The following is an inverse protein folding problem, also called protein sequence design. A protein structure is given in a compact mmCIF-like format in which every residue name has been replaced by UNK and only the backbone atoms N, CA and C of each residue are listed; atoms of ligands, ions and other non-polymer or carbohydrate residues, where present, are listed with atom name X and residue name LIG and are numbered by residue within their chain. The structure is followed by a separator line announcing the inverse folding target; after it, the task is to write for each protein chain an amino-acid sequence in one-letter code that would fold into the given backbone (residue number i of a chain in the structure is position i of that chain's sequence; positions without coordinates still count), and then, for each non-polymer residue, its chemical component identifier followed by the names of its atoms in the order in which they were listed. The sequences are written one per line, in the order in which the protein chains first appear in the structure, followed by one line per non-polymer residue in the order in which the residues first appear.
data_IF_432353482850
#
_entry.id   IF_432353482850
#
_cell.length_a   1.000
_cell.length_b   1.000
_cell.length_c   1.000
_cell.angle_alpha   90.00
_cell.angle_beta   90.00
_cell.angle_gamma   90.00
#
_symmetry.space_group_name_H-M   'P 1'
#
loop_
_entity.id
_entity.type
_entity.pdbx_description
1 polymer ?
#
# COMPACT_ATOMS: atom_id res chain seq x y z
N UNK A 1 -9.89 -7.41 -1.04
CA UNK A 1 -9.37 -7.73 0.60
C UNK A 1 -8.57 -6.11 0.43
N UNK A 2 -7.86 -5.66 1.13
CA UNK A 2 -7.11 -4.65 1.08
C UNK A 2 -5.94 -5.02 1.05
N UNK A 3 -4.95 -4.47 -0.14
CA UNK A 3 -3.50 -4.36 0.12
C UNK A 3 -2.88 -4.61 1.68
N UNK A 4 -2.97 -3.56 2.48
CA UNK A 4 -2.49 -3.03 3.94
C UNK A 4 -2.84 -4.36 4.74
N UNK A 5 -4.01 -5.01 4.42
CA UNK A 5 -4.34 -6.19 5.39
C UNK A 5 -3.72 -7.60 5.15
N UNK A 6 -3.23 -7.97 3.49
CA UNK A 6 -2.86 -8.99 3.44
C UNK A 6 -1.07 -9.11 4.38
N UNK A 7 -0.51 -7.98 3.85
CA UNK A 7 0.58 -7.67 3.79
C UNK A 7 0.91 -7.58 5.48
N UNK A 8 -0.10 -6.78 6.09
CA UNK A 8 -0.14 -6.88 7.63
C UNK A 8 -0.41 -8.29 8.33
N UNK A 9 -1.18 -8.86 7.64
CA UNK A 9 -1.46 -10.63 8.20
C UNK A 9 0.27 -11.56 7.59
N UNK A 10 0.46 -11.21 6.35
CA UNK A 10 2.01 -11.68 5.75
C UNK A 10 3.22 -11.23 6.82
N UNK A 11 3.39 -10.41 7.00
CA UNK A 11 4.72 -9.56 7.87
C UNK A 11 4.24 -9.95 9.73
N UNK A 12 3.10 -10.15 9.98
CA UNK A 12 2.98 -10.85 11.47
C UNK A 12 3.36 -12.46 11.40
N UNK A 13 2.57 -12.91 10.75
CA UNK A 13 3.02 -14.19 10.60
C UNK A 13 4.24 -14.68 10.18
N UNK A 14 4.84 -13.93 9.55
CA UNK A 14 6.55 -14.22 9.22
C UNK A 14 7.11 -12.96 8.66
N UNK A 15 7.51 -12.88 10.11
CA UNK A 15 8.37 -11.58 10.23
C UNK A 15 9.32 -11.55 9.22
N UNK A 16 10.42 -12.57 9.43
CA UNK A 16 11.77 -12.65 8.79
C UNK A 16 11.39 -12.38 7.24
N UNK A 17 10.76 -12.74 6.48
CA UNK A 17 10.82 -11.81 5.23
C UNK A 17 10.92 -10.71 4.90
N UNK A 18 11.09 -9.86 5.73
CA UNK A 18 11.08 -8.63 6.13
C UNK A 18 12.20 -7.52 6.11
N UNK A 19 13.12 -7.14 5.10
CA UNK A 19 14.29 -6.63 5.92
C UNK A 19 14.64 -4.84 5.84
N UNK A 20 14.87 -4.03 6.10
CA UNK A 20 15.11 -2.80 5.70
C UNK A 20 15.93 -2.24 4.93
N UNK A 21 16.08 -1.62 3.90
CA UNK A 21 16.91 -1.27 3.02
C UNK A 21 17.58 -0.49 3.29
N UNK A 22 19.20 -0.26 2.91
CA UNK A 22 20.12 -0.27 3.53
C UNK A 22 20.64 1.32 2.31
N UNK A 23 19.97 2.74 2.82
CA UNK A 23 20.31 3.14 1.71
C UNK A 23 21.77 3.82 2.00
N UNK A 24 22.28 4.37 0.77
CA UNK A 24 23.51 5.43 0.72
C UNK A 24 23.52 6.33 0.14
N UNK A 25 23.54 7.59 1.56
CA UNK A 25 23.11 8.90 0.93
C UNK A 25 24.30 9.30 0.52
N UNK A 26 24.10 10.53 -0.99
CA UNK A 26 24.90 11.39 -1.26
C UNK A 26 25.89 12.67 -0.27
N UNK A 27 26.55 12.20 -0.69
CA UNK A 27 27.99 13.17 0.67
C UNK A 27 27.94 14.43 0.30
N UNK A 28 28.04 15.42 1.21
CA UNK A 28 28.54 16.53 0.70
C UNK A 28 29.99 17.18 0.84
N UNK A 29 30.82 17.78 0.45
CA UNK A 29 32.00 17.88 0.66
C UNK A 29 32.29 19.08 -0.23
N UNK A 30 32.72 20.37 0.64
CA UNK A 30 33.16 21.48 0.52
C UNK A 30 31.98 21.88 -0.81
N UNK A 31 30.35 21.89 -0.03
CA UNK A 31 29.31 22.22 -0.95
C UNK A 31 29.51 21.56 -2.50
N UNK A 32 29.71 20.72 -2.55
CA UNK A 32 29.64 19.41 -3.78
C UNK A 32 29.10 18.62 -3.00
N UNK A 33 27.70 18.13 -3.93
CA UNK A 33 27.45 16.96 -3.75
C UNK A 33 28.13 15.67 -4.43
N UNK A 34 28.97 14.81 -3.52
CA UNK A 34 29.52 13.71 -4.63
C UNK A 34 28.02 12.87 -3.99
N UNK A 35 27.68 12.04 -5.86
CA UNK A 35 27.07 11.35 -5.67
C UNK A 35 27.07 9.82 -5.35
N UNK A 36 26.18 8.81 -5.49
CA UNK A 36 26.45 7.83 -4.65
C UNK A 36 27.35 6.97 -5.70
N UNK A 37 28.26 6.31 -4.92
CA UNK A 37 28.84 5.39 -6.68
C UNK A 37 28.16 4.00 -6.87
N UNK A 38 26.96 3.44 -7.49
CA UNK A 38 26.31 2.72 -7.47
C UNK A 38 27.28 1.45 -8.39
N UNK A 39 28.67 1.65 -8.66
CA UNK A 39 29.15 0.74 -9.49
C UNK A 39 30.08 -0.56 -7.70
N UNK A 40 29.84 0.12 -6.70
CA UNK A 40 30.47 -0.43 -5.57
C UNK A 40 29.48 -1.74 -5.29
N UNK A 41 29.52 -2.86 -4.67
CA UNK A 41 28.68 -3.58 -3.90
C UNK A 41 27.98 -3.55 -3.43
N UNK A 42 26.58 -3.86 -3.35
CA UNK A 42 25.40 -3.27 -2.79
C UNK A 42 25.56 -3.49 -1.06
N UNK A 43 25.19 -1.83 -0.64
CA UNK A 43 25.11 -2.22 1.16
C UNK A 43 24.04 -3.30 1.78
N UNK A 44 23.58 -3.62 0.94
CA UNK A 44 22.24 -4.26 1.65
C UNK A 44 22.62 -6.10 1.75
N UNK A 45 23.94 -6.60 1.37
CA UNK A 45 24.69 -7.51 1.48
C UNK A 45 24.14 -8.75 0.58
N UNK A 46 23.11 -8.24 -0.76
CA UNK A 46 22.69 -8.75 -1.84
C UNK A 46 22.44 -8.21 -3.14
N UNK A 47 23.27 -9.09 -3.90
CA UNK A 47 23.26 -8.43 -5.38
C UNK A 47 22.23 -8.79 -5.64
N UNK A 48 21.60 -7.56 -6.90
CA UNK A 48 20.72 -8.20 -8.02
C UNK A 48 20.94 -7.72 -8.72
N UNK A 49 20.52 -8.88 -10.40
CA UNK A 49 21.10 -9.11 -11.73
C UNK A 49 19.39 -7.84 -12.28
N UNK A 50 18.53 -8.13 -11.65
CA UNK A 50 17.03 -7.74 -12.30
C UNK A 50 16.26 -6.64 -11.42
N UNK A 51 16.29 -5.57 -11.90
CA UNK A 51 15.29 -4.49 -11.53
C UNK A 51 13.85 -4.20 -11.95
N UNK A 52 12.67 -4.68 -11.80
CA UNK A 52 11.54 -4.19 -12.47
C UNK A 52 10.69 -3.17 -11.90
N UNK A 53 10.30 -2.16 -12.38
CA UNK A 53 9.60 -1.34 -11.81
C UNK A 53 8.23 -1.38 -12.62
N UNK A 54 6.82 -1.46 -11.61
CA UNK A 54 6.17 -1.12 -11.84
C UNK A 54 5.71 0.39 -11.76
N UNK A 55 5.65 1.17 -12.77
CA UNK A 55 5.83 2.93 -13.27
C UNK A 55 4.13 3.45 -12.14
N UNK A 56 3.46 2.47 -12.54
CA UNK A 56 2.36 2.83 -11.62
C UNK A 56 2.36 3.21 -10.29
N UNK A 57 3.15 2.83 -9.79
CA UNK A 57 3.23 2.73 -8.15
C UNK A 57 4.71 3.96 -8.20
N UNK A 58 5.18 4.71 -9.06
CA UNK A 58 6.02 5.42 -8.95
C UNK A 58 4.72 6.54 -9.12
N UNK A 59 4.63 6.54 -10.44
CA UNK A 59 3.69 8.31 -10.91
C UNK A 59 2.27 8.39 -9.92
N UNK A 60 1.86 7.95 -9.10
CA UNK A 60 0.84 8.15 -8.35
C UNK A 60 1.45 9.00 -7.25
N UNK A 61 2.60 8.26 -6.39
CA UNK A 61 3.18 9.30 -5.04
C UNK A 61 3.31 10.11 -5.44
N UNK A 62 4.45 10.52 -7.02
CA UNK A 62 5.08 11.54 -7.86
C UNK A 62 4.47 12.59 -7.66
N UNK A 63 3.23 12.25 -8.17
CA UNK A 63 1.70 13.37 -8.63
C UNK A 63 1.14 13.54 -7.72
N UNK A 64 1.02 13.14 -6.59
CA UNK A 64 0.14 13.17 -5.56
C UNK A 64 0.57 12.80 -4.23
N UNK A 65 1.61 12.83 -3.57
CA UNK A 65 1.88 12.98 -2.69
C UNK A 65 0.94 13.40 -1.81
N UNK A 66 1.00 12.38 -0.62
CA UNK A 66 0.47 12.60 1.00
C UNK A 66 0.77 13.34 1.55
N UNK A 67 2.03 13.08 1.91
CA UNK A 67 2.83 13.92 3.16
C UNK A 67 3.73 15.11 2.92
N UNK A 68 3.23 15.50 1.21
CA UNK A 68 4.34 16.81 0.93
C UNK A 68 3.50 17.46 -0.61
N UNK A 69 3.82 18.60 -0.42
CA UNK A 69 3.23 19.78 -1.58
C UNK A 69 3.49 19.11 -2.74
N UNK A 70 1.92 19.09 -3.62
CA UNK A 70 1.94 18.30 -4.76
C UNK A 70 2.87 19.04 -5.65
N UNK A 71 2.94 18.98 -7.12
CA UNK A 71 4.15 19.66 -7.83
C UNK A 71 3.20 20.29 -8.81
N UNK A 72 3.76 21.55 -9.14
CA UNK A 72 2.56 22.25 -9.44
C UNK A 72 2.91 22.51 -10.93
N UNK A 73 3.83 21.68 -11.80
CA UNK A 73 3.32 21.40 -12.90
C UNK A 73 4.17 19.84 -13.76
N UNK A 74 3.91 19.84 -15.07
CA UNK A 74 4.19 18.27 -15.46
C UNK A 74 5.62 18.26 -14.93
N UNK A 75 6.45 18.82 -15.55
CA UNK A 75 7.95 19.46 -15.92
C UNK A 75 8.52 18.81 -13.99
N UNK A 76 8.01 19.47 -12.77
CA UNK A 76 8.08 19.15 -11.44
C UNK A 76 7.91 17.60 -11.25
N UNK A 77 6.69 17.03 -11.91
CA UNK A 77 6.32 15.79 -11.75
C UNK A 77 7.20 14.85 -12.26
N UNK A 78 7.83 15.22 -13.73
CA UNK A 78 8.38 14.16 -14.14
C UNK A 78 10.04 14.41 -13.38
N UNK A 79 10.41 15.24 -13.17
CA UNK A 79 11.78 15.37 -11.98
C UNK A 79 11.60 14.48 -11.01
N UNK A 80 10.46 14.87 -10.09
CA UNK A 80 9.80 13.63 -9.30
C UNK A 80 10.16 12.04 -9.24
N UNK A 81 9.75 11.97 -10.80
CA UNK A 81 9.53 10.57 -11.50
C UNK A 81 11.23 9.91 -11.50
N UNK A 82 11.74 11.38 -12.07
CA UNK A 82 13.37 10.12 -12.60
C UNK A 82 13.91 10.69 -11.20
N UNK A 83 14.09 11.30 -9.49
CA UNK A 83 14.20 11.62 -8.63
C UNK A 83 14.34 9.97 -7.54
N UNK A 84 12.70 9.82 -7.73
CA UNK A 84 12.34 8.65 -7.44
C UNK A 84 13.18 6.86 -8.01
N UNK A 85 12.91 7.03 -9.24
CA UNK A 85 13.87 5.90 -10.11
C UNK A 85 15.21 5.89 -9.73
N UNK A 86 15.73 6.92 -9.71
CA UNK A 86 17.14 7.49 -9.29
C UNK A 86 17.56 6.65 -7.83
N UNK A 87 16.96 6.96 -6.85
CA UNK A 87 16.40 6.66 -5.01
C UNK A 87 16.43 4.60 -5.64
N UNK A 88 15.46 4.07 -6.37
CA UNK A 88 15.45 2.99 -6.10
C UNK A 88 16.87 2.39 -6.91
N UNK A 89 17.20 2.61 -8.12
CA UNK A 89 18.26 2.25 -8.87
C UNK A 89 19.52 2.15 -7.91
N UNK A 90 19.14 3.15 -7.05
CA UNK A 90 20.47 3.39 -5.58
C UNK A 90 21.14 2.43 -4.55
N UNK A 91 19.29 1.90 -4.37
CA UNK A 91 19.55 0.83 -3.31
C UNK A 91 19.71 -0.26 -3.80
N UNK A 92 18.57 -0.88 -5.00
CA UNK A 92 18.90 -2.08 -5.76
C UNK A 92 20.18 -2.53 -6.28
N UNK A 93 20.45 -1.59 -7.26
CA UNK A 93 22.25 -1.54 -7.84
C UNK A 93 21.89 -2.75 -8.72
N UNK A 94 20.47 -3.11 -9.63
CA UNK A 94 20.65 -4.19 -10.68
C UNK A 94 22.02 -4.07 -11.45
N UNK A 95 22.72 -5.32 -11.84
CA UNK A 95 23.48 -5.61 -12.52
C UNK A 95 23.37 -6.10 -14.31
N UNK A 96 22.39 -6.63 -14.58
CA UNK A 96 22.24 -6.64 -15.66
C UNK A 96 21.10 -5.99 -16.39
N UNK A 97 19.94 -6.14 -15.82
CA UNK A 97 18.86 -5.79 -16.39
C UNK A 97 17.96 -4.65 -15.13
N UNK A 98 17.41 -3.27 -16.00
CA UNK A 98 16.25 -2.26 -15.40
C UNK A 98 15.40 -2.40 -16.63
N UNK A 99 14.56 -3.32 -16.10
CA UNK A 99 12.79 -3.23 -16.84
C UNK A 99 11.68 -2.21 -16.11
N UNK A 100 11.18 -1.53 -17.18
CA UNK A 100 9.98 0.04 -16.65
C UNK A 100 8.96 -0.75 -17.54
N UNK A 101 8.10 -0.87 -16.36
CA UNK A 101 6.57 -1.14 -16.57
C UNK A 101 5.47 -0.05 -17.04
N UNK A 102 5.13 0.49 -17.99
CA UNK A 102 4.41 1.47 -17.81
C UNK A 102 2.44 0.62 -17.82
N UNK A 103 1.55 0.72 -17.01
CA UNK A 103 0.59 0.31 -17.58
C UNK A 103 -0.27 0.56 -19.16
N UNK A 104 -0.52 -0.65 -19.62
CA UNK A 104 -0.97 -0.13 -20.57
C UNK A 104 -2.48 -0.46 -20.59
N UNK A 105 -3.09 -1.12 -21.98
CA UNK A 105 -4.69 -0.95 -22.18
C UNK A 105 -4.96 -2.58 -21.42
N UNK A 106 -5.48 -2.57 -20.10
CA UNK A 106 -5.56 -3.63 -19.38
C UNK A 106 -7.17 -4.80 -19.64
N UNK A 107 -6.96 -5.96 -19.92
CA UNK A 107 -8.21 -6.74 -20.32
C UNK A 107 -9.13 -6.17 -19.41
N UNK A 108 -10.96 -6.24 -19.78
CA UNK A 108 -12.07 -6.20 -19.52
C UNK A 108 -12.28 -6.25 -17.56
N UNK A 109 -11.76 -7.09 -16.96
CA UNK A 109 -12.21 -7.36 -16.09
C UNK A 109 -11.53 -5.96 -15.16
N UNK A 110 -10.62 -6.03 -15.48
CA UNK A 110 -9.56 -5.28 -15.08
C UNK A 110 -10.23 -3.56 -14.81
N UNK A 111 -11.02 -3.19 -16.29
CA UNK A 111 -11.55 -2.27 -16.65
C UNK A 111 -12.92 -1.67 -15.83
N UNK A 112 -13.74 -2.42 -15.67
CA UNK A 112 -14.34 -2.87 -14.52
C UNK A 112 -14.08 -2.60 -13.27
N UNK A 113 -12.76 -2.64 -12.69
CA UNK A 113 -12.44 -2.63 -11.56
C UNK A 113 -11.88 -1.04 -11.23
N UNK A 114 -11.02 -0.51 -12.63
CA UNK A 114 -10.56 0.92 -12.57
C UNK A 114 -11.73 2.08 -13.18
N UNK A 115 -12.24 1.43 -14.05
CA UNK A 115 -13.78 2.30 -13.76
C UNK A 115 -14.36 2.12 -12.44
N UNK A 116 -15.01 1.47 -11.45
CA UNK A 116 -15.20 2.06 -10.02
C UNK A 116 -14.48 2.62 -9.37
N UNK A 117 -13.11 2.14 -9.08
CA UNK A 117 -12.02 3.32 -8.45
C UNK A 117 -12.24 4.78 -8.90
N UNK A 118 -12.20 5.16 -10.08
CA UNK A 118 -12.25 6.52 -10.92
C UNK A 118 -13.15 6.86 -10.38
N UNK A 119 -14.74 6.40 -10.78
CA UNK A 119 -16.20 6.88 -10.53
C UNK A 119 -15.89 7.25 -8.63
N UNK A 120 -15.37 6.48 -8.19
CA UNK A 120 -15.38 6.53 -6.22
C UNK A 120 -14.57 7.73 -6.28
N UNK A 121 -13.26 7.94 -6.94
CA UNK A 121 -12.55 8.77 -6.38
C UNK A 121 -12.88 10.39 -6.75
N UNK A 122 -13.59 10.32 -8.20
CA UNK A 122 -14.34 11.35 -8.50
C UNK A 122 -15.35 11.90 -7.58
N UNK A 123 -16.12 11.04 -7.38
CA UNK A 123 -17.44 11.80 -6.08
C UNK A 123 -16.79 11.81 -4.86
N UNK A 124 -15.37 11.01 -4.01
CA UNK A 124 -14.88 11.29 -2.71
C UNK A 124 -14.69 12.84 -3.03
N UNK A 125 -13.54 13.14 -4.34
CA UNK A 125 -13.28 14.02 -4.13
C UNK A 125 -14.22 15.66 -4.49
N UNK A 126 -15.17 15.24 -4.84
CA UNK A 126 -16.44 16.53 -5.27
C UNK A 126 -16.90 17.10 -3.56
N UNK A 127 -17.47 14.91 -2.52
CA UNK A 127 -17.74 15.48 -1.38
C UNK A 127 -16.65 16.09 -0.50
N UNK A 128 -15.54 15.84 -0.36
CA UNK A 128 -14.53 16.51 0.47
C UNK A 128 -14.16 17.87 0.06
N UNK A 129 -14.54 18.33 -1.01
CA UNK A 129 -14.17 19.74 -1.39
C UNK A 129 -15.54 20.80 -0.55
N UNK A 130 -16.95 19.68 -0.95
CA UNK A 130 -17.89 20.40 -0.43
C UNK A 130 -17.86 20.22 1.26
N UNK A 131 -17.40 19.81 1.76
CA UNK A 131 -17.37 18.94 3.38
C UNK A 131 -16.43 20.33 3.92
N UNK A 132 -14.87 20.50 2.68
CA UNK A 132 -14.05 21.44 3.57
C UNK A 132 -14.74 23.17 3.58
N UNK A 133 -15.52 22.79 2.02
CA UNK A 133 -15.96 24.60 2.19
C UNK A 133 -16.81 24.47 3.64
N UNK A 134 -18.10 23.28 3.55
CA UNK A 134 -18.87 23.85 4.95
C UNK A 134 -17.87 23.73 6.20
N UNK A 135 -16.62 23.53 6.50
CA UNK A 135 -16.62 23.34 7.85
C UNK A 135 -15.57 24.83 7.59
N UNK A 136 -15.22 25.50 6.75
CA UNK A 136 -14.35 26.45 6.37
C UNK A 136 -14.84 27.48 6.83
N UNK A 137 -16.75 27.66 6.05
CA UNK A 137 -17.69 28.57 6.59
C UNK A 137 -17.83 29.12 8.12
N UNK A 138 -17.99 27.50 8.76
CA UNK A 138 -18.50 27.29 10.00
C UNK A 138 -17.08 27.63 11.12
N UNK A 139 -15.89 27.63 10.67
CA UNK A 139 -14.77 28.20 11.48
C UNK A 139 -14.89 29.74 11.31
N UNK A 140 -14.96 30.52 9.91
CA UNK A 140 -15.29 31.69 9.82
C UNK A 140 -16.22 32.49 10.46
N UNK A 141 -17.25 31.92 10.25
CA UNK A 141 -18.28 32.08 11.36
C UNK A 141 -18.33 32.08 12.31
N UNK A 142 -17.20 31.52 13.04
CA UNK A 142 -17.16 31.85 15.06
C UNK A 142 -15.84 32.37 15.06
N UNK A 143 -15.55 33.07 14.00
CA UNK A 143 -14.22 34.10 13.99
C UNK A 143 -12.91 33.42 14.10
N UNK A 144 -12.87 32.33 13.55
CA UNK A 144 -11.56 31.61 13.39
C UNK A 144 -10.73 31.96 12.33
N UNK A 145 -9.35 32.35 11.93
CA UNK A 145 -8.85 32.11 11.15
C UNK A 145 -8.51 31.15 10.39
N UNK A 146 -8.84 31.30 8.84
CA UNK A 146 -8.14 30.25 7.95
C UNK A 146 -6.93 30.64 6.98
N UNK A 147 -5.74 30.22 6.55
CA UNK A 147 -5.17 30.84 5.05
C UNK A 147 -6.31 30.91 4.19
N UNK A 148 -5.73 32.67 3.26
CA UNK A 148 -6.31 32.27 1.96
C UNK A 148 -5.93 30.97 0.68
N UNK A 149 -7.10 30.16 0.62
CA UNK A 149 -7.11 29.46 -0.78
C UNK A 149 -5.54 30.05 -1.57
N UNK A 150 -4.87 29.07 -2.47
CA UNK A 150 -4.47 29.67 -3.25
C UNK A 150 -4.91 28.31 -4.57
N UNK A 151 -5.35 29.53 -5.45
CA UNK A 151 -6.01 28.24 -6.72
C UNK A 151 -4.84 27.80 -7.07
N UNK A 152 -4.53 26.39 -7.09
CA UNK A 152 -3.89 25.60 -7.08
C UNK A 152 -4.79 24.65 -8.52
N UNK A 153 -4.34 24.25 -9.63
CA UNK A 153 -4.83 23.47 -10.33
C UNK A 153 -4.37 22.43 -10.15
N UNK A 154 -5.99 21.57 -9.55
CA UNK A 154 -5.50 20.32 -9.09
C UNK A 154 -5.69 19.39 -10.07
N UNK A 155 -4.29 18.50 -10.29
CA UNK A 155 -3.45 17.75 -10.94
C UNK A 155 -5.07 16.29 -11.13
N UNK A 156 -5.43 16.38 -12.21
CA UNK A 156 -6.10 15.30 -12.68
C UNK A 156 -5.05 13.60 -13.04
N UNK A 157 -5.55 13.04 -11.55
CA UNK A 157 -5.22 11.61 -11.50
C UNK A 157 -5.26 10.34 -12.71
N UNK A 158 -6.74 11.08 -13.30
CA UNK A 158 -7.52 10.04 -14.16
C UNK A 158 -6.89 10.12 -15.43
N UNK A 159 -5.80 11.35 -15.79
CA UNK A 159 -4.97 11.16 -16.78
C UNK A 159 -3.49 10.20 -16.93
N UNK A 160 -3.05 9.56 -15.62
CA UNK A 160 -2.66 8.59 -15.80
C UNK A 160 -3.60 7.20 -16.01
N UNK A 161 -3.66 6.89 -17.62
CA UNK A 161 -4.59 6.28 -18.39
C UNK A 161 -4.02 5.76 -19.73
N UNK A 162 -3.80 5.17 -20.34
CA UNK A 162 -2.76 4.81 -21.58
C UNK A 162 -4.47 5.91 -22.36
N UNK A 163 -3.56 6.17 -23.26
CA UNK A 163 -3.88 7.10 -24.51
C UNK A 163 -4.00 8.50 -24.04
N UNK A 164 -3.51 9.06 -23.08
CA UNK A 164 -3.35 10.57 -22.01
C UNK A 164 -2.39 11.04 -23.33
N UNK A 165 -2.03 12.50 -22.96
CA UNK A 165 -1.01 13.18 -23.77
C UNK A 165 -0.33 13.37 -22.67
N UNK A 166 -0.42 13.06 -21.22
CA UNK A 166 0.31 13.01 -20.32
C UNK A 166 1.40 11.96 -20.16
N UNK A 167 0.49 10.50 -20.57
CA UNK A 167 1.64 9.46 -20.74
C UNK A 167 2.46 9.00 -21.88
N UNK A 168 1.74 9.93 -22.78
CA UNK A 168 2.57 9.91 -24.40
C UNK A 168 3.74 10.90 -23.62
N UNK A 169 3.42 11.97 -23.34
CA UNK A 169 4.82 13.14 -22.77
C UNK A 169 6.20 12.20 -21.63
N UNK A 170 5.17 11.16 -20.92
CA UNK A 170 6.01 10.90 -19.72
C UNK A 170 7.16 10.08 -20.64
N UNK A 171 6.04 9.07 -21.44
CA UNK A 171 7.09 8.33 -22.01
C UNK A 171 8.42 8.62 -22.70
N UNK A 172 8.75 9.68 -23.82
CA UNK A 172 9.22 10.70 -24.11
C UNK A 172 10.30 11.24 -23.04
N UNK A 173 9.82 11.52 -21.74
CA UNK A 173 10.48 11.94 -20.70
C UNK A 173 11.11 10.82 -20.44
N UNK A 174 10.82 9.67 -19.93
CA UNK A 174 11.85 8.63 -19.93
C UNK A 174 12.26 7.90 -20.84
N UNK A 175 12.37 7.96 -22.14
CA UNK A 175 13.42 7.88 -22.96
C UNK A 175 14.69 8.74 -22.91
N UNK A 176 14.11 10.05 -22.73
CA UNK A 176 14.96 10.93 -22.26
C UNK A 176 16.19 10.55 -21.13
N UNK A 177 15.14 10.15 -19.98
CA UNK A 177 15.98 10.02 -19.15
C UNK A 177 16.55 8.73 -19.13
N UNK A 178 16.59 7.64 -19.41
CA UNK A 178 17.27 6.48 -20.15
C UNK A 178 18.27 6.68 -20.69
N UNK A 179 18.45 7.67 -21.63
CA UNK A 179 19.66 7.74 -22.63
C UNK A 179 20.65 8.93 -21.62
N UNK A 180 20.12 9.71 -21.19
CA UNK A 180 21.06 10.22 -20.32
C UNK A 180 21.91 9.41 -19.10
N UNK A 181 20.90 8.71 -17.99
CA UNK A 181 21.89 7.64 -17.42
C UNK A 181 22.49 6.77 -18.26
N UNK A 182 22.04 6.21 -19.16
CA UNK A 182 23.42 5.41 -20.07
C UNK A 182 24.38 6.17 -20.45
N UNK A 183 24.34 7.34 -20.56
CA UNK A 183 25.62 8.21 -21.04
C UNK A 183 26.67 8.60 -19.95
N UNK A 184 25.76 9.21 -19.23
CA UNK A 184 26.45 10.02 -17.68
C UNK A 184 26.39 9.31 -16.47
N UNK A 185 25.78 8.24 -16.31
CA UNK A 185 25.92 7.33 -15.13
C UNK A 185 26.92 5.71 -14.96
N UNK A 186 27.85 5.64 -14.17
CA UNK A 186 28.90 4.52 -14.61
C UNK A 186 28.23 3.51 -14.24
N UNK A 187 27.01 3.63 -13.89
CA UNK A 187 26.17 2.22 -13.07
C UNK A 187 25.25 1.50 -14.25
N UNK A 188 25.08 2.90 -14.84
CA UNK A 188 24.15 1.78 -16.12
C UNK A 188 25.15 1.48 -16.91
N UNK A 189 26.01 1.78 -17.54
CA UNK A 189 26.76 1.65 -18.50
C UNK A 189 26.99 0.25 -19.01
N UNK A 190 26.94 -1.09 -18.18
CA UNK A 190 26.61 -2.17 -18.62
C UNK A 190 24.78 -2.75 -18.08
N UNK A 191 24.03 -2.07 -18.26
CA UNK A 191 22.98 -2.92 -17.89
C UNK A 191 21.72 -2.56 -19.50
N UNK A 192 21.34 -3.99 -19.69
CA UNK A 192 20.23 -3.87 -20.45
C UNK A 192 18.93 -2.98 -19.87
N UNK A 193 18.62 -1.65 -20.26
CA UNK A 193 17.03 -1.10 -19.99
C UNK A 193 16.24 -1.18 -20.90
N UNK A 194 14.44 -1.90 -20.38
CA UNK A 194 13.51 -2.30 -20.93
C UNK A 194 12.50 -0.90 -20.80
N UNK A 195 12.29 -0.27 -21.60
CA UNK A 195 10.82 0.57 -21.31
C UNK A 195 9.60 -0.10 -22.10
N UNK A 196 8.76 -0.62 -21.34
CA UNK A 196 7.72 -0.99 -21.89
C UNK A 196 6.12 0.30 -21.62
N UNK A 197 6.37 1.27 -22.25
CA UNK A 197 5.40 1.94 -22.08
C UNK A 197 3.46 1.87 -22.17
N UNK A 198 2.84 2.61 -22.32
CA UNK A 198 1.54 2.56 -22.49
C UNK A 198 0.95 2.30 -23.22
N UNK A 199 1.30 2.22 -24.25
CA UNK A 199 1.16 1.98 -25.48
C UNK A 199 1.56 0.25 -25.98
N UNK A 200 1.84 -0.14 -24.86
CA UNK A 200 2.38 -1.73 -25.11
C UNK A 200 0.90 -2.16 -24.36
N UNK A 201 0.00 -3.42 -24.83
CA UNK A 201 -1.32 -3.54 -24.29
C UNK A 201 -0.69 -4.58 -22.38
N UNK A 202 -1.55 -4.49 -21.76
CA UNK A 202 -1.34 -5.01 -20.44
C UNK A 202 -1.15 -4.31 -19.28
N UNK A 203 -1.14 -4.57 -17.77
CA UNK A 203 -1.15 -3.91 -16.52
C UNK A 203 1.03 -4.18 -16.73
N UNK A 204 1.20 -3.26 -15.77
CA UNK A 204 2.63 -3.27 -15.66
C UNK A 204 3.28 -4.54 -15.15
N UNK A 205 2.85 -4.63 -14.03
CA UNK A 205 2.95 -6.13 -13.27
C UNK A 205 2.95 -7.05 -14.01
N UNK A 206 2.16 -7.28 -14.64
CA UNK A 206 1.50 -8.70 -16.01
C UNK A 206 2.81 -8.37 -16.91
N UNK A 207 2.90 -7.44 -17.66
CA UNK A 207 3.89 -7.35 -18.65
C UNK A 207 5.69 -7.74 -18.00
N UNK A 208 5.46 -7.50 -16.51
CA UNK A 208 6.70 -7.80 -16.06
C UNK A 208 7.04 -9.12 -15.54
N UNK A 209 5.80 -9.92 -14.85
CA UNK A 209 5.46 -11.30 -15.12
C UNK A 209 5.44 -12.34 -16.52
N UNK A 210 5.08 -11.83 -17.41
CA UNK A 210 5.19 -11.89 -18.80
C UNK A 210 7.03 -12.16 -19.43
N UNK A 211 7.54 -11.28 -19.03
CA UNK A 211 8.87 -10.93 -19.83
C UNK A 211 9.66 -12.12 -18.56
N UNK A 212 9.20 -12.17 -16.98
CA UNK A 212 9.82 -13.28 -16.54
C UNK A 212 9.46 -14.56 -16.83
N UNK A 213 8.42 -15.16 -16.94
CA UNK A 213 7.95 -16.53 -17.42
C UNK A 213 8.46 -16.87 -18.78
N UNK A 214 8.93 -15.65 -19.76
CA UNK A 214 9.38 -15.85 -21.19
C UNK A 214 11.04 -16.43 -21.14
N UNK A 215 11.55 -15.29 -20.35
CA UNK A 215 12.56 -15.55 -19.44
C UNK A 215 13.16 -16.90 -19.15
N UNK A 216 12.65 -17.59 -18.02
CA UNK A 216 12.79 -18.56 -17.73
C UNK A 216 13.03 -19.93 -18.64
N UNK A 217 11.70 -19.47 -19.50
CA UNK A 217 11.69 -20.44 -20.36
C UNK A 217 12.98 -20.56 -21.88
N UNK A 218 13.48 -20.02 -21.67
CA UNK A 218 14.52 -20.08 -22.36
C UNK A 218 15.99 -20.84 -22.09
N UNK A 219 16.45 -21.58 -23.20
CA UNK A 219 17.56 -22.64 -22.72
C UNK A 219 18.61 -21.84 -21.96
N UNK A 220 19.04 -20.69 -22.29
CA UNK A 220 20.30 -20.30 -21.64
C UNK A 220 20.06 -19.08 -20.80
N UNK A 221 18.58 -19.38 -19.57
CA UNK A 221 18.40 -18.80 -18.65
C UNK A 221 19.05 -19.10 -17.17
N UNK A 222 19.15 -18.14 -16.66
CA UNK A 222 20.19 -18.21 -15.65
C UNK A 222 19.17 -18.49 -14.19
N UNK A 223 19.10 -19.93 -13.81
CA UNK A 223 17.74 -19.97 -12.60
C UNK A 223 18.64 -19.26 -11.38
N UNK A 224 19.54 -18.88 -11.28
CA UNK A 224 19.74 -18.22 -10.08
C UNK A 224 19.91 -16.66 -10.36
N UNK A 225 19.16 -15.99 -11.43
CA UNK A 225 18.77 -14.83 -11.59
C UNK A 225 18.14 -14.39 -10.18
N UNK A 226 19.08 -13.01 -10.08
CA UNK A 226 18.42 -12.45 -8.24
C UNK A 226 17.19 -11.30 -9.08
N UNK A 227 15.80 -11.36 -8.77
CA UNK A 227 15.18 -10.84 -9.08
C UNK A 227 14.71 -9.86 -8.06
N UNK A 228 14.54 -8.32 -8.31
CA UNK A 228 13.62 -7.52 -7.83
C UNK A 228 12.72 -6.74 -8.10
N UNK A 229 11.32 -6.97 -7.68
CA UNK A 229 10.36 -6.25 -8.08
C UNK A 229 9.88 -4.97 -7.14
N UNK A 230 9.63 -3.50 -7.76
CA UNK A 230 9.06 -2.90 -7.07
C UNK A 230 8.26 -2.52 -7.12
N UNK A 231 6.94 -2.26 -6.09
CA UNK A 231 5.33 -1.99 -5.97
C UNK A 231 5.08 -2.40 -5.15
N UNK A 232 3.69 -1.55 -4.48
CA UNK A 232 3.19 -1.69 -3.60
C UNK A 232 1.93 -2.33 -3.69
N UNK A 233 1.56 -3.55 -4.14
CA UNK A 233 0.40 -3.75 -4.26
C UNK A 233 0.79 -5.44 -3.30
N UNK A 234 -0.28 -6.23 -3.18
CA UNK A 234 -0.26 -7.55 -2.49
C UNK A 234 -0.46 -8.55 -3.46
N UNK A 235 -0.91 -8.42 -4.81
CA UNK A 235 -0.80 -9.53 -5.65
C UNK A 235 0.66 -9.94 -6.26
N UNK A 236 1.51 -8.64 -6.18
CA UNK A 236 2.76 -8.85 -6.78
C UNK A 236 3.61 -9.95 -5.72
N UNK A 237 3.28 -10.48 -4.32
CA UNK A 237 3.71 -11.43 -3.49
C UNK A 237 3.18 -12.78 -4.73
N UNK A 238 1.73 -13.11 -4.52
CA UNK A 238 1.45 -13.95 -5.42
C UNK A 238 1.91 -14.58 -7.02
N UNK A 239 2.08 -13.23 -8.02
CA UNK A 239 2.82 -13.12 -8.59
C UNK A 239 4.02 -13.19 -9.06
N UNK A 240 4.95 -12.80 -7.96
CA UNK A 240 6.27 -13.31 -8.03
C UNK A 240 6.58 -14.92 -7.19
N UNK A 241 5.42 -15.20 -6.29
CA UNK A 241 5.53 -16.67 -6.02
C UNK A 241 5.59 -17.71 -7.24
N UNK A 242 4.15 -17.01 -7.77
CA UNK A 242 4.25 -17.52 -9.22
C UNK A 242 4.94 -18.09 -10.46
N UNK A 243 6.25 -17.17 -10.51
CA UNK A 243 7.25 -16.92 -11.20
C UNK A 243 7.73 -18.76 -10.96
N UNK A 244 7.60 -18.96 -9.70
CA UNK A 244 9.11 -20.07 -9.29
C UNK A 244 10.20 -19.96 -9.72
N UNK A 245 10.93 -18.44 -9.49
CA UNK A 245 12.02 -18.21 -9.21
C UNK A 245 12.60 -18.21 -7.81
N UNK A 246 13.64 -18.55 -7.46
CA UNK A 246 14.39 -18.94 -6.31
C UNK A 246 14.44 -17.34 -5.56
N UNK A 247 14.80 -17.20 -6.73
CA UNK A 247 15.58 -15.61 -5.88
C UNK A 247 14.91 -14.18 -6.41
N UNK A 248 13.70 -14.36 -5.81
CA UNK A 248 12.75 -13.01 -6.07
C UNK A 248 12.39 -12.45 -4.50
N UNK A 249 12.84 -10.78 -5.09
CA UNK A 249 12.47 -10.46 -3.81
C UNK A 249 11.74 -8.90 -4.31
N UNK A 250 10.92 -8.53 -3.49
CA UNK A 250 9.91 -7.25 -3.84
C UNK A 250 10.20 -6.08 -3.04
N UNK A 251 10.38 -4.77 -3.36
CA UNK A 251 11.27 -3.42 -3.06
C UNK A 251 9.62 -2.48 -2.62
N UNK A 252 9.79 -2.02 -1.35
CA UNK A 252 8.51 -1.25 -0.93
C UNK A 252 8.87 -0.25 -0.53
N UNK A 253 7.88 0.84 -0.45
CA UNK A 253 7.69 1.75 0.78
C UNK A 253 7.30 0.80 2.27
N UNK A 254 7.83 1.51 3.30
CA UNK A 254 7.42 0.93 4.25
C UNK A 254 6.13 1.59 5.04
N UNK A 255 4.87 1.17 5.43
CA UNK A 255 3.69 1.76 5.86
C UNK A 255 3.99 2.24 7.40
N UNK A 256 4.20 3.12 7.41
CA UNK A 256 4.07 3.48 9.10
C UNK A 256 2.66 3.79 9.49
N UNK A 257 1.87 3.35 10.33
CA UNK A 257 0.68 3.61 10.47
C UNK A 257 0.69 4.97 11.80
N UNK A 258 -0.47 5.68 11.92
CA UNK A 258 -0.93 6.47 12.29
C UNK A 258 0.29 7.38 12.12
N UNK A 259 1.01 7.92 11.15
CA UNK A 259 1.90 8.86 11.29
C UNK A 259 1.27 10.26 11.44
N UNK A 260 1.28 11.53 12.02
CA UNK A 260 0.51 12.75 11.81
C UNK A 260 0.37 13.09 11.22
N UNK A 261 -0.69 13.61 10.54
CA UNK A 261 -0.92 14.59 9.16
C UNK A 261 -1.75 15.88 9.75
N UNK A 262 -0.83 16.77 8.70
CA UNK A 262 -1.22 18.25 9.06
C UNK A 262 -2.58 18.25 8.46
N UNK A 263 -3.41 19.31 9.73
CA UNK A 263 -4.67 19.65 9.25
C UNK A 263 -5.24 19.88 8.23
N UNK A 264 -5.83 19.42 7.10
CA UNK A 264 -6.15 19.71 5.23
C UNK A 264 -7.15 21.31 5.22
N UNK A 265 -6.81 22.19 6.21
CA UNK A 265 -7.87 23.68 6.33
C UNK A 265 -6.68 24.39 6.73
N UNK A 266 -6.03 24.24 7.97
CA UNK A 266 -5.21 25.25 8.90
C UNK A 266 -3.81 25.15 8.39
N UNK A 267 -3.55 24.08 7.99
CA UNK A 267 -2.01 23.43 7.77
C UNK A 267 -1.42 22.58 9.00
N UNK A 268 -2.06 23.06 10.16
CA UNK A 268 -1.29 22.58 12.21
C UNK A 268 -1.53 21.23 12.00
N UNK A 269 -0.54 20.97 12.57
CA UNK A 269 -0.96 19.33 13.54
C UNK A 269 -1.69 19.49 14.90
N UNK A 270 -1.72 17.98 14.70
CA UNK A 270 -2.64 17.48 16.41
C UNK A 270 -3.81 17.51 16.52
N UNK A 271 -4.44 17.88 15.08
CA UNK A 271 -6.38 17.61 15.14
C UNK A 271 -6.42 17.24 13.76
N UNK A 272 -7.67 16.54 13.66
CA UNK A 272 -8.14 16.57 12.57
C UNK A 272 -9.67 17.75 11.88
N UNK A 273 -9.52 17.94 10.17
CA UNK A 273 -10.33 18.53 9.55
C UNK A 273 -11.75 19.11 10.32
N UNK A 274 -12.61 18.30 10.90
CA UNK A 274 -13.75 18.22 12.02
C UNK A 274 -13.66 18.75 13.38
N UNK A 275 -12.39 19.04 13.89
CA UNK A 275 -12.17 19.58 14.99
C UNK A 275 -11.03 21.07 14.88
N UNK A 276 -11.22 21.41 13.56
CA UNK A 276 -10.20 22.75 13.46
C UNK A 276 -11.08 23.82 13.82
N UNK A 277 -10.16 24.70 14.50
CA UNK A 277 -10.98 25.53 15.02
C UNK A 277 -10.42 27.09 14.36
N UNK A 278 -9.49 26.86 13.19
CA UNK A 278 -8.68 28.00 13.02
C UNK A 278 -7.99 29.05 13.50
N UNK A 279 -7.37 28.20 14.75
CA UNK A 279 -5.90 29.29 15.51
C UNK A 279 -4.70 29.35 14.74
N UNK A 280 -4.44 30.94 14.84
CA UNK A 280 -3.40 31.32 14.38
C UNK A 280 -2.15 30.75 14.53
N UNK A 281 -0.96 30.84 13.41
CA UNK A 281 -0.39 29.74 13.33
C UNK A 281 0.82 30.80 13.88
N UNK A 282 2.18 30.17 14.75
CA UNK A 282 3.19 30.77 14.98
C UNK A 282 4.23 30.81 13.80
N UNK A 283 4.56 32.03 13.66
CA UNK A 283 5.17 32.41 12.04
C UNK A 283 6.50 31.35 12.37
N UNK A 284 7.10 30.90 11.81
CA UNK A 284 8.54 29.92 11.17
C UNK A 284 9.06 30.50 10.07
N UNK A 285 10.22 31.32 10.22
CA UNK A 285 11.09 31.53 9.45
C UNK A 285 10.51 33.18 8.95
N UNK A 286 11.37 33.59 7.71
CA UNK A 286 11.05 35.22 6.81
C UNK A 286 10.18 34.76 6.60
N UNK A 287 9.84 34.06 5.76
CA UNK A 287 8.33 33.85 5.02
C UNK A 287 7.20 33.21 5.31
N UNK A 288 6.77 32.77 6.44
CA UNK A 288 6.02 32.02 7.34
C UNK A 288 6.04 30.78 6.58
N UNK A 289 7.16 29.90 6.51
CA UNK A 289 7.41 28.73 5.54
C UNK A 289 6.48 27.80 6.40
N UNK A 290 5.25 26.97 5.72
CA UNK A 290 4.98 25.59 5.94
C UNK A 290 6.21 24.49 6.86
N UNK A 291 6.25 24.90 8.28
CA UNK A 291 6.80 23.75 9.05
C UNK A 291 6.99 22.44 8.16
N UNK A 292 8.03 21.98 7.40
CA UNK A 292 8.12 21.06 6.68
C UNK A 292 7.75 19.58 7.17
N UNK A 293 7.77 18.63 6.69
CA UNK A 293 7.39 17.65 7.85
C UNK A 293 8.79 17.16 8.76
N UNK A 294 8.47 16.63 9.81
CA UNK A 294 8.99 17.02 10.83
C UNK A 294 10.69 16.31 10.72
N UNK A 295 11.49 16.98 10.92
CA UNK A 295 13.15 15.87 10.79
C UNK A 295 12.89 15.00 11.26
N UNK A 296 13.05 14.12 10.22
CA UNK A 296 12.68 12.57 10.18
C UNK A 296 11.71 11.21 10.00
N UNK A 297 11.02 11.95 9.26
CA UNK A 297 10.25 11.44 7.92
C UNK A 297 10.41 11.32 7.07
N UNK A 298 11.41 10.93 6.60
CA UNK A 298 11.72 10.19 5.51
C UNK A 298 11.29 8.93 5.45
N UNK A 299 10.64 8.62 4.47
CA UNK A 299 9.70 7.39 3.95
C UNK A 299 11.07 6.35 2.87
N UNK A 300 10.50 5.09 4.41
CA UNK A 300 11.92 4.28 4.16
C UNK A 300 11.46 3.21 3.24
N UNK A 301 12.48 2.42 2.78
CA UNK A 301 11.85 0.82 1.73
C UNK A 301 12.28 -0.23 2.48
N UNK A 302 11.50 -0.69 2.65
CA UNK A 302 11.78 -2.49 2.99
C UNK A 302 11.63 -3.53 1.91
N UNK A 303 12.59 -4.70 2.14
CA UNK A 303 12.18 -6.02 0.98
C UNK A 303 11.84 -6.86 1.99
N UNK A 304 10.71 -7.38 0.67
CA UNK A 304 9.94 -8.62 0.80
C UNK A 304 10.54 -9.57 0.14
N UNK A 305 11.34 -10.82 0.92
CA UNK A 305 12.27 -11.84 0.50
C UNK A 305 11.35 -13.13 0.10
N UNK A 306 11.12 -13.30 -0.85
CA UNK A 306 10.04 -14.32 -1.05
C UNK A 306 10.84 -15.56 -1.24
N UNK A 307 12.05 -15.94 -1.40
CA UNK A 307 12.68 -17.16 -1.26
C UNK A 307 12.82 -17.64 0.36
N UNK A 308 12.77 -16.84 1.40
CA UNK A 308 12.38 -16.98 3.13
C UNK A 308 10.97 -17.13 2.99
N UNK A 309 10.14 -16.20 2.40
CA UNK A 309 8.62 -16.99 2.82
C UNK A 309 8.26 -18.32 1.92
N UNK A 310 8.89 -18.76 0.99
CA UNK A 310 9.00 -20.21 0.30
C UNK A 310 8.92 -20.96 1.72
N UNK A 311 10.41 -20.69 2.12
CA UNK A 311 11.11 -21.39 3.59
C UNK A 311 9.71 -21.63 4.57
N UNK A 312 9.32 -21.09 4.85
CA UNK A 312 7.97 -20.75 5.71
C UNK A 312 6.78 -21.38 4.93
N UNK A 313 6.79 -21.41 3.65
CA UNK A 313 5.43 -22.02 3.14
C UNK A 313 5.79 -23.37 3.50
N UNK A 314 6.93 -24.28 3.28
CA UNK A 314 7.72 -24.97 2.43
C UNK A 314 7.13 -26.17 4.09
N UNK A 315 7.44 -25.34 5.30
CA UNK A 315 7.45 -26.32 6.43
C UNK A 315 5.86 -26.16 6.81
N UNK A 316 4.98 -24.77 6.35
CA UNK A 316 3.27 -24.94 6.80
C UNK A 316 2.52 -25.54 5.45
N UNK A 317 3.27 -26.02 4.36
CA UNK A 317 2.49 -26.72 3.22
C UNK A 317 2.77 -28.54 3.37
N UNK A 318 3.91 -28.54 4.07
CA UNK A 318 4.43 -30.36 4.28
C UNK A 318 3.44 -30.66 4.48
N UNK A 319 2.86 -32.00 3.99
CA UNK A 319 2.19 -32.79 4.85
C UNK A 319 2.50 -34.39 4.58
N UNK A 320 1.93 -34.95 5.67
CA UNK A 320 2.46 -36.64 5.81
C UNK A 320 1.55 -37.19 5.48
N UNK A 321 2.08 -38.54 4.59
CA UNK A 321 0.86 -39.49 3.93
C UNK A 321 -0.06 -39.35 3.45
N UNK A 322 0.61 -38.58 2.06
CA UNK A 322 -0.22 -38.17 1.36
C UNK A 322 -0.43 -39.89 0.13
N UNK A 323 -1.27 -39.80 -0.82
CA UNK A 323 -1.85 -40.71 -1.31
C UNK A 323 -0.95 -40.48 -2.74
N UNK A 324 0.08 -39.56 -3.07
CA UNK A 324 0.98 -39.35 -3.80
C UNK A 324 1.88 -38.24 -3.76
N UNK A 325 3.25 -38.43 -4.29
CA UNK A 325 4.33 -37.46 -4.20
C UNK A 325 3.91 -36.12 -3.45
N UNK A 326 4.85 -35.74 -2.73
CA UNK A 326 4.78 -34.31 -2.10
C UNK A 326 5.67 -33.90 -3.30
N UNK A 327 4.82 -32.23 -4.10
CA UNK A 327 5.53 -31.40 -4.74
C UNK A 327 5.36 -30.22 -4.07
N UNK A 328 6.65 -29.43 -3.57
CA UNK A 328 6.32 -28.13 -3.07
C UNK A 328 5.91 -26.95 -3.81
N UNK A 329 6.38 -27.47 -5.36
CA UNK A 329 5.90 -26.38 -6.25
C UNK A 329 4.46 -26.11 -6.78
N UNK A 330 4.30 -27.14 -6.43
CA UNK A 330 2.14 -27.22 -6.87
C UNK A 330 2.10 -27.35 -5.76
N UNK A 331 2.17 -27.08 -4.44
CA UNK A 331 1.29 -26.50 -3.76
C UNK A 331 1.81 -25.00 -3.23
N UNK A 332 2.71 -24.54 -3.93
CA UNK A 332 2.61 -22.82 -3.83
C UNK A 332 1.85 -22.41 -5.14
N UNK A 333 1.31 -23.17 -5.71
CA UNK A 333 0.41 -22.96 -6.40
C UNK A 333 -0.87 -23.10 -6.03
N UNK A 334 -1.27 -24.00 -5.91
CA UNK A 334 -2.61 -24.42 -4.71
C UNK A 334 -2.62 -23.12 -3.74
N UNK A 335 -1.96 -22.91 -2.56
CA UNK A 335 -1.72 -21.82 -2.01
C UNK A 335 -2.04 -20.48 -2.59
N UNK A 336 -1.16 -19.79 -3.62
CA UNK A 336 -1.47 -18.77 -4.60
C UNK A 336 -2.86 -18.90 -5.28
N UNK A 337 -3.42 -19.98 -5.83
CA UNK A 337 -4.97 -20.44 -5.90
C UNK A 337 -6.21 -19.83 -4.93
N UNK A 338 -5.74 -20.61 -3.95
CA UNK A 338 -6.52 -20.37 -2.11
C UNK A 338 -6.58 -18.96 -1.88
N UNK A 339 -5.59 -18.05 -2.30
CA UNK A 339 -5.72 -16.34 -1.65
C UNK A 339 -6.43 -15.80 -2.70
N UNK A 340 -7.15 -16.16 -3.48
CA UNK A 340 -7.80 -15.49 -4.88
C UNK A 340 -9.28 -15.29 -4.04
N UNK A 341 -9.73 -16.46 -3.49
CA UNK A 341 -11.04 -17.33 -2.06
C UNK A 341 -10.86 -15.94 -1.60
N UNK A 342 -10.02 -15.59 -0.71
CA UNK A 342 -10.11 -14.34 0.01
C UNK A 342 -10.51 -12.92 -0.65
N UNK A 343 -10.35 -13.04 -1.91
CA UNK A 343 -10.82 -11.32 -2.83
C UNK A 343 -9.74 -10.68 -3.57
N UNK A 344 -9.81 -11.13 -4.76
CA UNK A 344 -8.52 -10.60 -5.48
C UNK A 344 -9.52 -9.10 -6.10
N UNK A 345 -8.80 -8.44 -7.51
CA UNK A 345 -8.97 -7.23 -8.11
C UNK A 345 -10.23 -7.80 -8.98
N UNK A 346 -10.26 -8.94 -9.44
CA UNK A 346 -11.26 -9.61 -10.53
C UNK A 346 -12.57 -10.10 -9.83
N UNK A 347 -12.21 -10.74 -8.32
CA UNK A 347 -13.47 -11.25 -7.66
C UNK A 347 -14.08 -10.76 -6.23
N UNK A 348 -15.20 -10.79 -5.88
CA UNK A 348 -15.45 -10.01 -4.87
C UNK A 348 -14.88 -11.21 -3.27
N UNK A 349 -14.35 -11.26 -2.97
CA UNK A 349 -14.66 -11.38 -1.26
C UNK A 349 -15.37 -12.22 -1.01
N UNK A 350 -15.48 -13.65 -0.78
CA UNK A 350 -16.38 -14.82 0.06
C UNK A 350 -16.86 -13.98 1.35
N UNK A 351 -18.13 -13.60 1.65
CA UNK A 351 -18.45 -13.15 3.01
C UNK A 351 -17.66 -13.73 4.07
N UNK A 352 -17.63 -14.98 4.16
CA UNK A 352 -17.42 -15.91 5.02
C UNK A 352 -15.42 -15.92 5.15
N UNK A 353 -14.53 -15.43 4.34
CA UNK A 353 -13.17 -15.07 4.04
C UNK A 353 -12.74 -13.78 4.39
N UNK A 354 -12.55 -13.57 5.70
CA UNK A 354 -11.85 -12.05 5.76
C UNK A 354 -10.32 -12.63 6.32
N UNK A 355 -9.70 -11.90 5.43
CA UNK A 355 -7.92 -11.99 6.00
C UNK A 355 -7.75 -11.32 7.53
N UNK A 356 -8.28 -11.02 7.97
CA UNK A 356 -8.27 -10.36 9.91
C UNK A 356 -9.20 -11.38 10.52
N UNK A 357 -9.55 -12.32 10.25
CA UNK A 357 -10.32 -13.81 10.80
C UNK A 357 -9.53 -14.82 10.98
N UNK A 358 -8.13 -14.72 10.54
CA UNK A 358 -7.69 -15.85 9.86
C UNK A 358 -8.24 -16.55 8.75
N UNK A 359 -8.67 -15.98 7.98
CA UNK A 359 -9.37 -16.96 6.38
C UNK A 359 -8.33 -17.34 5.84
N UNK A 360 -7.41 -16.80 5.67
CA UNK A 360 -6.00 -18.09 5.22
C UNK A 360 -5.53 -19.13 5.30
N UNK A 361 -5.08 -18.77 7.10
CA UNK A 361 -4.86 -20.16 7.82
C UNK A 361 -5.75 -21.46 8.05
N UNK A 362 -7.42 -21.11 8.16
CA UNK A 362 -8.54 -21.58 7.82
C UNK A 362 -8.40 -22.03 6.42
N UNK A 363 -8.32 -21.32 5.54
CA UNK A 363 -7.84 -22.34 4.22
C UNK A 363 -7.02 -23.58 4.03
N UNK A 364 -5.84 -23.11 4.56
CA UNK A 364 -4.12 -23.81 4.62
C UNK A 364 -4.76 -25.23 5.35
N UNK A 365 -5.35 -25.00 6.13
CA UNK A 365 -6.01 -26.15 7.11
C UNK A 365 -7.11 -26.91 6.36
N UNK A 366 -8.34 -26.77 5.95
CA UNK A 366 -9.05 -27.27 4.99
C UNK A 366 -8.72 -28.14 4.22
N UNK A 367 -7.69 -26.95 3.42
CA UNK A 367 -6.58 -27.75 2.24
C UNK A 367 -5.90 -28.87 2.52
N UNK A 368 -5.28 -28.74 3.29
CA UNK A 368 -4.44 -29.84 4.03
C UNK A 368 -5.24 -31.01 4.07
N UNK A 369 -6.80 -30.96 4.63
CA UNK A 369 -7.12 -31.92 5.42
C UNK A 369 -8.44 -32.74 4.10
N UNK A 370 -8.58 -31.30 3.17
CA UNK A 370 -8.71 -32.04 1.36
C UNK A 370 -7.97 -32.77 0.88
N UNK A 371 -6.50 -32.53 0.73
CA UNK A 371 -5.88 -32.78 -0.60
C UNK A 371 -5.62 -34.32 -0.09
N UNK A 372 -5.56 -34.77 1.08
CA UNK A 372 -5.60 -36.32 1.11
C UNK A 372 -7.15 -37.36 0.49
N UNK A 373 -7.74 -36.65 0.43
CA UNK A 373 -8.52 -37.05 -0.77
C UNK A 373 -8.70 -36.79 -1.94
N UNK A 374 -8.46 -35.77 -2.61
CA UNK A 374 -8.22 -35.39 -3.55
C UNK A 374 -7.27 -36.13 -4.88
N UNK A 375 -6.89 -37.27 -4.21
CA UNK A 375 -5.82 -37.67 -5.29
C UNK A 375 -4.57 -36.98 -6.32
N UNK A 376 -4.57 -35.56 -5.54
CA UNK A 376 -3.75 -34.73 -6.36
C UNK A 376 -4.04 -32.95 -5.67
N UNK A 377 -3.19 -32.38 -6.63
CA UNK A 377 -3.53 -30.71 -6.55
C UNK A 377 -4.66 -30.37 -6.95
N UNK A 378 -4.58 -29.02 -6.52
CA UNK A 378 -6.16 -28.17 -6.59
C UNK A 378 -5.39 -27.58 -8.06
N UNK A 379 -4.45 -27.39 -8.68
CA UNK A 379 -4.31 -26.91 -9.70
C UNK A 379 -3.12 -27.41 -10.51
N UNK A 380 -2.73 -27.17 -11.97
CA UNK A 380 -1.80 -27.75 -12.74
C UNK A 380 -1.42 -26.94 -13.55
N UNK A 381 -0.46 -26.23 -13.85
CA UNK A 381 0.07 -24.96 -14.68
C UNK A 381 -1.33 -23.90 -15.50
N UNK A 382 -1.87 -23.42 -13.66
CA UNK A 382 -2.41 -22.40 -14.10
C UNK A 382 -4.06 -23.20 -14.42
N UNK A 383 -3.98 -24.65 -14.69
CA UNK A 383 -5.86 -25.32 -15.13
C UNK A 383 -5.97 -25.50 -13.70
N UNK A 384 -7.48 -25.60 -13.40
CA UNK A 384 -7.50 -25.31 -11.78
C UNK A 384 -9.01 -26.92 -12.32
N UNK A 385 -9.21 -27.97 -11.64
CA UNK A 385 -9.13 -28.91 -11.46
C UNK A 385 -10.70 -28.64 -10.39
N UNK A 386 -11.91 -28.16 -10.60
CA UNK A 386 -12.70 -27.83 -10.18
C UNK A 386 -13.88 -29.17 -9.51
N UNK A 387 -13.35 -30.30 -9.60
CA UNK A 387 -14.26 -31.60 -8.44
C UNK A 387 -13.15 -31.37 -7.30
N UNK A 388 -11.98 -31.00 -7.52
CA UNK A 388 -11.12 -30.66 -6.06
C UNK A 388 -11.44 -29.48 -5.37
N UNK A 389 -11.67 -28.74 -6.24
CA UNK A 389 -11.89 -27.27 -5.82
C UNK A 389 -13.72 -27.34 -5.17
N UNK A 390 -14.44 -27.73 -5.79
CA UNK A 390 -15.60 -28.45 -4.96
C UNK A 390 -15.77 -28.87 -3.49
N UNK A 391 -14.74 -30.10 -3.58
CA UNK A 391 -14.66 -30.34 -2.04
C UNK A 391 -13.87 -29.58 -0.71
N UNK A 392 -12.90 -28.41 -1.73
CA UNK A 392 -12.66 -27.56 -0.43
C UNK A 392 -13.77 -26.15 -0.43
N UNK A 393 -14.83 -25.99 -1.16
CA UNK A 393 -15.62 -25.23 -0.74
C UNK A 393 -16.70 -25.80 -0.15
N UNK A 394 -17.32 -27.34 -0.15
CA UNK A 394 -18.01 -28.00 0.49
C UNK A 394 -17.17 -27.86 2.32
N UNK A 395 -16.45 -28.19 2.50
CA UNK A 395 -15.17 -28.32 3.64
C UNK A 395 -15.47 -26.41 4.13
N UNK A 396 -15.78 -25.21 3.54
CA UNK A 396 -15.71 -23.76 3.57
C UNK A 396 -16.98 -23.80 4.41
N UNK A 397 -18.00 -24.63 3.34
CA UNK A 397 -19.45 -24.43 2.90
C UNK A 397 -19.98 -25.03 5.14
N UNK A 398 -19.28 -25.83 5.61
CA UNK A 398 -19.24 -26.47 6.82
C UNK A 398 -18.92 -25.49 8.07
N UNK A 399 -17.94 -24.41 8.24
CA UNK A 399 -17.98 -23.60 9.20
C UNK A 399 -18.22 -22.19 8.86
N UNK A 400 -18.89 -22.12 7.71
CA UNK A 400 -19.69 -20.73 7.71
C UNK A 400 -20.31 -20.30 8.78
N UNK A 401 -21.18 -20.95 9.14
CA UNK A 401 -22.15 -20.78 10.22
C UNK A 401 -21.65 -20.33 11.63
N UNK A 402 -20.69 -21.05 11.54
CA UNK A 402 -19.46 -20.50 12.72
C UNK A 402 -19.12 -19.10 12.97
N UNK A 403 -18.20 -19.35 11.31
CA UNK A 403 -17.71 -18.05 11.38
C UNK A 403 -18.84 -17.01 11.37
N UNK A 404 -19.67 -16.57 10.89
CA UNK A 404 -21.11 -15.67 11.10
C UNK A 404 -21.55 -15.37 12.74
N UNK A 405 -21.67 -15.88 13.67
CA UNK A 405 -21.87 -16.36 14.78
C UNK A 405 -20.93 -15.53 15.27
N UNK A 406 -19.59 -16.30 15.47
CA UNK A 406 -18.02 -15.88 15.94
C UNK A 406 -18.05 -13.88 15.54
N UNK A 407 -18.19 -13.92 14.55
CA UNK A 407 -18.42 -12.13 13.85
C UNK A 407 -18.92 -11.18 14.75
N UNK A 408 -20.49 -11.77 14.76
CA UNK A 408 -21.14 -11.08 15.23
C UNK A 408 -21.48 -10.55 16.73
N UNK A 409 -20.63 -11.78 17.61
CA UNK A 409 -20.21 -11.85 18.90
C UNK A 409 -19.01 -10.95 18.95
N UNK A 410 -18.21 -10.88 18.29
CA UNK A 410 -16.89 -10.25 18.51
C UNK A 410 -17.30 -8.54 18.13
N UNK A 411 -18.21 -8.30 17.25
CA UNK A 411 -18.93 -6.85 16.86
C UNK A 411 -19.66 -6.45 18.03
N UNK A 412 -20.09 -7.29 19.15
CA UNK A 412 -21.26 -6.57 20.01
C UNK A 412 -20.00 -6.82 20.79
N UNK A 413 -19.00 -7.52 21.08
CA UNK A 413 -17.92 -7.30 22.10
C UNK A 413 -17.24 -5.95 22.48
N UNK A 414 -16.96 -5.62 20.98
CA UNK A 414 -15.94 -4.53 20.24
C UNK A 414 -17.09 -3.47 20.63
N UNK A 415 -18.06 -3.04 20.40
CA UNK A 415 -19.29 -2.19 20.45
C UNK A 415 -19.35 -2.01 21.94
N UNK A 416 -19.48 -2.69 23.07
CA UNK A 416 -19.54 -2.72 24.02
C UNK A 416 -18.11 -2.03 24.56
N UNK A 417 -17.49 -3.08 24.69
CA UNK A 417 -15.94 -2.33 25.20
C UNK A 417 -15.96 -0.52 24.73
N UNK A 418 -16.43 -0.33 23.60
CA UNK A 418 -15.86 1.20 22.89
C UNK A 418 -17.23 2.28 23.72
N UNK A 419 -18.55 1.64 24.23
CA UNK A 419 -19.34 2.08 25.37
C UNK A 419 -18.66 2.42 26.61
N UNK A 420 -18.44 1.44 27.02
CA UNK A 420 -17.69 1.32 27.89
C UNK A 420 -16.27 2.58 28.20
N UNK A 421 -15.25 2.29 27.21
CA UNK A 421 -14.46 2.99 27.16
C UNK A 421 -14.85 4.90 26.95
N UNK A 422 -16.11 5.13 25.92
CA UNK A 422 -16.24 6.40 26.05
C UNK A 422 -16.93 7.37 27.59
N UNK A 423 -17.96 6.20 28.26
CA UNK A 423 -18.21 6.19 29.25
C UNK A 423 -17.06 7.33 30.44
N UNK A 424 -15.93 5.76 30.20
CA UNK A 424 -14.76 6.40 31.28
C UNK A 424 -13.96 7.54 30.94
N UNK A 425 -14.19 8.26 30.07
CA UNK A 425 -13.28 9.25 29.04
C UNK A 425 -14.03 10.26 29.09
N UNK A 426 -15.05 10.32 29.53
CA UNK A 426 -16.61 11.34 29.72
C UNK A 426 -16.65 11.65 31.34
N UNK A 427 -16.41 10.65 32.03
CA UNK A 427 -16.37 10.65 33.42
C UNK A 427 -15.14 10.79 34.10
N UNK A 428 -14.04 11.39 32.65
CA UNK A 428 -12.12 11.78 33.47
C UNK A 428 -12.41 12.86 32.89
N UNK A 429 -13.33 14.08 31.91
CA UNK A 429 -13.26 15.15 31.48
C UNK A 429 -14.18 15.96 32.57
N UNK A 430 -15.22 14.97 32.72
CA UNK A 430 -15.86 15.74 34.18
C UNK A 430 -15.53 16.06 35.87
N UNK A 431 -14.39 14.76 35.71
CA UNK A 431 -13.46 15.22 37.00
C UNK A 431 -12.38 15.94 36.90
N UNK A 432 -11.94 16.69 35.76
CA UNK A 432 -10.85 17.48 35.49
C UNK A 432 -11.63 19.01 35.73
N UNK A 433 -13.09 19.02 35.73
CA UNK A 433 -13.31 20.72 36.04
C UNK A 433 -13.99 21.12 37.68
N UNK A 434 -13.74 20.03 38.46
CA UNK A 434 -14.10 20.25 39.55
C UNK A 434 -12.51 20.90 40.66
N UNK A 435 -11.82 20.79 39.82
CA UNK A 435 -10.34 21.45 40.88
C UNK A 435 -9.85 23.13 40.57
N UNK A 436 -10.92 23.85 40.19
CA UNK A 436 -10.59 25.37 40.65
C UNK A 436 -12.09 26.19 40.78
N UNK A 437 -12.43 25.66 41.86
CA UNK A 437 -13.23 27.10 42.77
C UNK A 437 -12.47 27.16 43.97
N UNK A 438 -11.85 28.35 44.11
CA UNK A 438 -11.14 29.36 45.02
C UNK A 438 -12.63 29.97 45.51
N UNK A 439 -12.68 30.00 46.93
CA UNK A 439 -13.98 30.63 47.68
C UNK A 439 -13.98 32.37 47.36
N UNK A 440 -15.36 31.91 46.79
CA UNK A 440 -15.99 33.38 46.66
C UNK A 440 -17.04 33.78 47.68
N UNK A 441 -17.09 35.02 48.21
CA UNK A 441 -17.75 35.99 48.83
C UNK A 441 -19.30 35.48 49.04
N UNK A 442 -20.10 35.64 49.92
CA UNK A 442 -21.82 35.08 49.64
C UNK A 442 -22.52 36.34 49.78
N UNK A 443 -23.32 36.66 48.37
CA UNK A 443 -23.95 37.82 48.86
C UNK A 443 -24.91 37.53 47.45
N UNK A 444 -26.69 37.70 47.57
CA UNK A 444 -27.36 37.43 46.62
C UNK A 444 -27.69 36.01 46.23
N UNK A 445 -29.49 35.90 46.38
CA UNK A 445 -30.19 34.86 46.16
C UNK A 445 -30.09 34.21 45.14
N UNK A 446 -30.91 32.67 45.26
CA UNK A 446 -31.14 31.59 43.92
C UNK A 446 -32.37 31.88 44.13
N UNK A 447 -32.58 31.16 42.83
CA UNK A 447 -34.14 30.39 42.47
C UNK A 447 -34.06 30.07 41.13
N UNK A 448 -32.87 29.03 40.82
CA UNK A 448 -33.15 27.71 39.80
C UNK A 448 -34.21 27.04 40.28
N UNK A 449 -35.51 26.66 40.10
CA UNK A 449 -36.12 25.22 40.30
C UNK A 449 -36.75 24.37 39.26
N UNK A 450 -36.05 23.59 39.44
CA UNK A 450 -36.42 22.23 38.74
C UNK A 450 -38.14 21.63 38.97
N UNK A 451 -37.94 21.22 37.74
CA UNK A 451 -39.23 20.39 37.85
C UNK A 451 -39.03 19.27 36.16
N UNK A 452 -38.61 18.18 36.44
CA UNK A 452 -38.89 16.86 35.92
C UNK A 452 -40.09 16.28 36.19
N UNK A 453 -40.87 15.94 35.24
CA UNK A 453 -42.55 15.41 35.08
C UNK A 453 -42.47 14.05 33.98
N UNK A 454 -42.43 13.31 34.29
CA UNK A 454 -42.80 12.20 33.08
C UNK A 454 -44.29 12.35 32.83
N UNK A 455 -44.83 12.15 31.55
CA UNK A 455 -46.36 10.98 32.22
C UNK A 455 -46.10 9.85 30.71
N UNK A 456 -46.61 8.81 30.85
CA UNK A 456 -46.30 7.64 30.50
C UNK A 456 -48.46 7.36 30.37
N UNK A 457 -48.83 8.12 29.31
CA UNK A 457 -49.92 6.65 29.01
C UNK A 457 -49.96 6.68 27.25
#
# INVERSE_FOLDING_TARGET
MGVPAFFRWLSRKYPSIIVHCVEQKPKECNNIKIPVDTTKPNPNEVEFDNLYLDMNGIIHPCTHPEDKPAPKNEDEMMVAIFEYIDRLFNIVRPRRLLYMAIDGVAPRAKMNQQRSRRFRASKEGVESVEEKNRIREEVLSKGGYLPKEEMKERFDSNCITPGTEFMDNLAKCLRYYIADRLNNDPGWKNLTVILSDASVPGEGEHKIMDYIRRQRAQPHHDPNTHHCLCGADADLIMLGLATHEPYFTIIREEFKPNQPRPCGLCGQFGHEIKECQGMPREKKGEHDEFAGAPPGCEQEFIFIRLNILREYLEKELTMASLPFEFDFERSVDDWVFMCFFVGNDFLPHLPSLEIREGAIDRLVNIYKNVVHKTGGYLTESGFVNLERVQMIMLAVGEVEDNIFKKRKEDDEHFKRRQKERKKKNEGTTSKTFFRYIGPVCPSCPWSWKSVCARFHQ
#
